data_IF_694387551850
#
_entry.id   IF_694387551850
#
_cell.length_a   1.000
_cell.length_b   1.000
_cell.length_c   1.000
_cell.angle_alpha   90.00
_cell.angle_beta   90.00
_cell.angle_gamma   90.00
#
_symmetry.space_group_name_H-M   'P 1'
#
loop_
_entity.id
_entity.type
_entity.pdbx_description
1 polymer ?
#
# COMPACT_ATOMS: atom_id res chain seq x y z
N UNK A 1 1.96 -4.44 74.36
CA UNK A 1 3.54 -4.71 73.73
C UNK A 1 2.98 -4.97 71.88
N UNK A 2 4.16 -4.65 71.34
CA UNK A 2 3.81 -4.37 69.70
C UNK A 2 2.80 -5.60 68.92
N UNK A 3 1.96 -4.64 67.82
CA UNK A 3 1.63 -5.59 67.37
C UNK A 3 2.54 -5.36 66.00
N UNK A 4 3.52 -6.20 65.19
CA UNK A 4 4.18 -5.59 64.01
C UNK A 4 3.35 -6.56 63.25
N UNK A 5 2.89 -5.51 62.31
CA UNK A 5 2.19 -6.10 61.29
C UNK A 5 3.01 -6.37 59.68
N UNK A 6 3.33 -8.11 59.40
CA UNK A 6 3.86 -8.33 58.58
C UNK A 6 3.30 -6.99 56.87
N UNK A 7 4.44 -6.77 56.85
CA UNK A 7 4.22 -5.93 54.76
C UNK A 7 3.30 -7.12 54.24
N UNK A 8 2.42 -6.77 53.32
CA UNK A 8 1.92 -7.32 52.12
C UNK A 8 2.64 -7.17 51.17
N UNK A 9 2.97 -8.39 50.66
CA UNK A 9 3.64 -8.63 49.13
C UNK A 9 3.36 -8.10 47.97
N UNK A 10 3.98 -6.76 47.50
CA UNK A 10 3.41 -6.53 46.22
C UNK A 10 3.84 -7.04 45.26
N UNK A 11 2.61 -7.17 44.55
CA UNK A 11 2.42 -7.94 43.26
C UNK A 11 3.22 -7.14 42.26
N UNK A 12 4.21 -8.03 41.74
CA UNK A 12 4.89 -7.33 40.78
C UNK A 12 3.72 -7.49 39.52
N UNK A 13 3.78 -6.52 39.07
CA UNK A 13 3.15 -6.26 37.70
C UNK A 13 3.75 -6.17 36.78
N UNK A 14 3.25 -7.72 35.77
CA UNK A 14 4.34 -7.80 34.85
C UNK A 14 4.02 -7.03 33.42
N UNK A 15 4.85 -6.13 32.99
CA UNK A 15 4.29 -5.48 31.83
C UNK A 15 4.82 -5.79 30.97
N UNK A 16 3.61 -5.82 29.78
CA UNK A 16 3.73 -6.25 28.27
C UNK A 16 5.27 -5.97 27.96
N UNK A 17 5.72 -6.99 27.27
CA UNK A 17 7.53 -6.84 26.21
C UNK A 17 7.25 -6.30 25.35
N UNK A 18 6.59 -7.08 24.71
CA UNK A 18 6.31 -6.54 22.96
C UNK A 18 5.91 -5.57 22.51
N UNK A 19 4.88 -4.93 23.44
CA UNK A 19 3.87 -3.61 23.31
C UNK A 19 4.54 -2.61 23.11
N UNK A 20 4.74 -1.54 22.08
CA UNK A 20 5.34 -0.38 22.23
C UNK A 20 4.17 0.60 23.22
N UNK A 21 4.80 1.45 23.93
CA UNK A 21 3.94 2.68 24.67
C UNK A 21 2.55 3.34 24.54
N UNK A 22 2.73 3.09 22.76
CA UNK A 22 1.48 3.11 21.67
C UNK A 22 0.53 2.66 21.87
N UNK A 23 0.56 1.04 21.53
CA UNK A 23 -0.01 -0.15 21.69
C UNK A 23 0.16 -0.91 23.25
N UNK A 24 0.48 -0.35 23.99
CA UNK A 24 -0.57 -0.57 25.43
C UNK A 24 -1.65 0.65 25.54
N UNK A 25 -1.49 1.71 25.59
CA UNK A 25 -2.53 2.93 25.50
C UNK A 25 -3.82 2.85 24.36
N UNK A 26 -3.00 2.19 23.28
CA UNK A 26 -4.49 1.49 22.22
C UNK A 26 -4.44 0.16 21.88
N UNK A 27 -4.44 -0.89 22.76
CA UNK A 27 -4.47 -2.23 22.33
C UNK A 27 -5.22 -2.88 21.12
N UNK A 28 -6.28 -2.13 20.91
CA UNK A 28 -7.21 -2.11 19.63
C UNK A 28 -6.45 -2.21 17.87
N UNK A 29 -5.64 -0.93 18.39
CA UNK A 29 -4.83 -0.70 16.93
C UNK A 29 -3.82 -2.22 16.48
N UNK A 30 -3.35 -2.83 17.81
CA UNK A 30 -2.85 -4.26 17.51
C UNK A 30 -3.69 -5.48 16.72
N UNK A 31 -4.71 -5.64 17.29
CA UNK A 31 -6.04 -6.55 16.37
C UNK A 31 -6.40 -5.80 15.57
N UNK A 32 -6.39 -4.85 15.09
CA UNK A 32 -6.86 -4.63 14.02
C UNK A 32 -5.54 -4.30 13.15
N UNK A 33 -4.31 -3.75 12.96
CA UNK A 33 -3.07 -4.35 11.98
C UNK A 33 -2.99 -6.01 11.84
N UNK A 34 -3.67 -6.90 12.82
CA UNK A 34 -3.28 -8.00 13.01
C UNK A 34 -4.26 -8.97 11.28
N UNK A 35 -5.81 -8.17 11.44
CA UNK A 35 -6.72 -8.52 10.79
C UNK A 35 -6.51 -7.98 9.15
N UNK A 36 -5.97 -6.77 8.93
CA UNK A 36 -5.38 -5.44 8.06
C UNK A 36 -4.23 -6.56 7.08
N UNK A 37 -3.07 -7.42 7.41
CA UNK A 37 -2.23 -8.36 7.48
C UNK A 37 -3.02 -9.29 7.38
N UNK A 38 -4.22 -10.34 7.66
CA UNK A 38 -4.87 -11.46 7.19
C UNK A 38 -6.30 -11.34 7.27
N UNK A 39 -7.26 -11.72 6.41
CA UNK A 39 -8.37 -11.86 7.02
C UNK A 39 -8.49 -13.43 7.87
N UNK A 40 -9.51 -13.48 9.07
CA UNK A 40 -9.57 -14.54 9.67
C UNK A 40 -9.42 -15.73 9.46
N UNK A 41 -9.76 -16.79 7.98
CA UNK A 41 -9.30 -17.75 7.25
C UNK A 41 -8.22 -18.32 7.21
N UNK A 42 -7.21 -16.93 6.78
CA UNK A 42 -5.93 -17.09 6.61
C UNK A 42 -5.17 -16.91 7.39
N UNK A 43 -5.43 -16.25 8.72
CA UNK A 43 -4.48 -16.68 9.92
C UNK A 43 -4.88 -17.75 10.65
N UNK A 44 -6.26 -18.47 10.16
CA UNK A 44 -6.38 -20.02 11.10
C UNK A 44 -5.38 -20.85 9.90
N UNK A 45 -5.14 -20.56 8.85
CA UNK A 45 -4.17 -21.47 8.16
C UNK A 45 -2.61 -21.33 8.40
N UNK A 46 -2.78 -19.90 8.68
CA UNK A 46 -0.65 -19.62 9.22
C UNK A 46 -0.83 -20.51 10.56
N UNK A 47 -1.46 -20.34 11.27
CA UNK A 47 -1.58 -20.65 12.73
C UNK A 47 -1.52 -22.27 12.68
N UNK A 48 -2.59 -22.85 11.59
CA UNK A 48 -2.16 -24.52 11.70
C UNK A 48 -0.78 -24.99 11.30
N UNK A 49 -0.44 -23.90 9.87
CA UNK A 49 0.67 -24.43 9.51
C UNK A 49 2.13 -24.36 10.62
N UNK A 50 2.21 -23.28 11.60
CA UNK A 50 2.68 -23.22 12.31
C UNK A 50 2.69 -24.11 13.85
N UNK A 51 1.38 -24.68 13.85
CA UNK A 51 0.77 -25.69 14.77
C UNK A 51 1.50 -26.84 14.18
N UNK A 52 1.31 -27.05 12.82
CA UNK A 52 2.13 -28.43 11.93
C UNK A 52 3.54 -28.54 11.93
N UNK A 53 3.80 -27.88 11.61
CA UNK A 53 5.51 -27.40 11.78
C UNK A 53 6.26 -27.93 13.11
N UNK A 54 5.42 -27.36 13.73
CA UNK A 54 6.48 -27.58 15.53
C UNK A 54 5.63 -28.87 15.82
N UNK A 55 4.18 -29.54 15.42
CA UNK A 55 3.83 -30.46 16.56
C UNK A 55 3.70 -32.27 15.26
N UNK A 56 4.51 -32.08 13.75
CA UNK A 56 4.44 -33.37 12.93
C UNK A 56 6.03 -32.88 12.45
N UNK A 57 6.69 -31.76 12.74
CA UNK A 57 8.30 -31.74 12.08
C UNK A 57 8.92 -32.61 13.38
N UNK A 58 9.89 -32.48 12.86
CA UNK A 58 11.46 -33.24 13.78
C UNK A 58 11.42 -32.53 15.83
N UNK A 59 11.13 -31.53 15.06
CA UNK A 59 11.32 -30.73 16.74
C UNK A 59 10.60 -32.30 17.72
N UNK A 60 8.91 -32.55 17.34
CA UNK A 60 8.60 -33.36 18.54
C UNK A 60 9.33 -34.89 18.93
N UNK A 61 10.32 -34.95 18.19
CA UNK A 61 10.71 -35.90 18.97
C UNK A 61 11.70 -35.74 19.54
N UNK A 62 12.24 -34.88 20.63
CA UNK A 62 12.80 -33.95 22.08
C UNK A 62 12.10 -33.80 22.81
N UNK A 63 10.65 -33.64 22.54
CA UNK A 63 9.76 -33.16 23.58
C UNK A 63 8.81 -33.94 24.43
N UNK A 64 9.13 -34.47 25.61
CA UNK A 64 8.04 -34.71 26.65
C UNK A 64 6.88 -34.76 26.38
N UNK A 65 5.95 -36.40 26.60
CA UNK A 65 4.92 -35.75 26.49
C UNK A 65 4.07 -34.85 26.90
N UNK A 66 3.85 -34.41 28.15
CA UNK A 66 3.72 -33.40 28.93
C UNK A 66 3.71 -32.06 28.38
N UNK A 67 5.06 -31.69 27.48
CA UNK A 67 4.96 -30.61 26.64
C UNK A 67 4.49 -30.61 25.86
N UNK A 68 3.73 -31.62 24.66
CA UNK A 68 3.34 -32.29 23.57
C UNK A 68 1.85 -31.41 24.08
N UNK A 69 1.40 -31.84 25.18
CA UNK A 69 0.28 -31.57 25.57
C UNK A 69 -0.21 -30.33 25.91
N UNK A 70 1.01 -29.57 26.27
CA UNK A 70 0.94 -28.14 26.79
C UNK A 70 0.84 -27.34 25.20
N UNK A 71 1.58 -28.16 24.15
CA UNK A 71 1.56 -26.91 22.92
C UNK A 71 0.14 -27.39 22.13
N UNK A 72 -0.41 -28.46 22.29
CA UNK A 72 -1.79 -28.93 21.87
C UNK A 72 -2.90 -27.54 22.20
N UNK A 73 -2.63 -27.43 23.90
CA UNK A 73 -3.61 -26.57 24.83
C UNK A 73 -3.19 -25.07 24.99
N UNK A 74 -2.23 -24.78 24.44
CA UNK A 74 -1.72 -23.36 24.13
C UNK A 74 -2.19 -22.68 22.61
N UNK A 75 -2.00 -23.87 22.01
CA UNK A 75 -2.39 -23.29 20.37
C UNK A 75 -3.78 -23.50 20.38
N UNK A 76 -4.77 -24.17 21.37
CA UNK A 76 -6.00 -24.22 20.97
C UNK A 76 -6.40 -22.78 21.83
N UNK A 77 -5.80 -22.26 22.84
CA UNK A 77 -6.56 -21.04 23.64
C UNK A 77 -5.78 -19.74 22.77
N UNK A 78 -4.38 -20.09 22.06
CA UNK A 78 -4.12 -18.98 20.65
C UNK A 78 -5.64 -18.90 19.86
N UNK A 79 -5.91 -20.26 19.85
CA UNK A 79 -7.19 -19.79 18.26
C UNK A 79 -7.89 -19.41 18.79
N UNK A 80 -8.75 -19.83 19.71
CA UNK A 80 -9.63 -19.13 20.28
C UNK A 80 -9.34 -17.52 20.72
N UNK A 81 -8.32 -17.44 21.13
CA UNK A 81 -8.16 -15.74 21.47
C UNK A 81 -7.94 -14.82 19.89
N UNK A 82 -7.67 -15.00 19.05
CA UNK A 82 -7.63 -14.74 17.87
C UNK A 82 -9.37 -14.57 17.20
N UNK A 83 -10.08 -15.62 17.31
CA UNK A 83 -11.36 -15.29 17.12
C UNK A 83 -12.07 -14.70 18.32
N UNK A 84 -11.57 -14.58 19.18
CA UNK A 84 -12.35 -13.32 19.86
C UNK A 84 -11.33 -12.39 19.63
N UNK A 85 -10.52 -12.04 19.42
CA UNK A 85 -10.11 -10.53 19.02
C UNK A 85 -10.37 -10.52 17.22
N UNK A 86 -11.12 -11.59 16.52
CA UNK A 86 -11.84 -10.97 15.55
C UNK A 86 -13.15 -10.42 16.28
N UNK A 87 -14.13 -11.25 16.71
CA UNK A 87 -15.45 -10.79 17.27
C UNK A 87 -14.90 -9.47 17.87
N UNK A 88 -13.96 -9.26 18.35
CA UNK A 88 -13.49 -7.90 19.02
C UNK A 88 -13.23 -6.61 18.20
N UNK A 89 -12.53 -7.15 16.60
CA UNK A 89 -12.66 -5.92 15.47
C UNK A 89 -13.45 -6.00 14.92
N UNK A 90 -14.42 -6.97 14.63
CA UNK A 90 -15.78 -7.21 14.15
C UNK A 90 -16.75 -5.67 14.89
N UNK A 91 -17.23 -6.25 16.27
CA UNK A 91 -17.40 -5.32 16.96
C UNK A 91 -17.50 -3.76 17.12
N UNK A 92 -15.86 -3.73 17.10
CA UNK A 92 -15.29 -2.25 16.64
C UNK A 92 -15.85 -1.86 15.16
N UNK A 93 -15.67 -2.71 14.07
CA UNK A 93 -15.83 -1.97 12.82
C UNK A 93 -17.74 -1.87 13.26
N UNK A 94 -18.00 -2.59 13.74
CA UNK A 94 -19.74 -2.36 13.91
C UNK A 94 -20.47 -1.00 15.00
N UNK A 95 -19.30 -1.14 16.11
CA UNK A 95 -19.96 0.32 16.64
C UNK A 95 -19.20 1.22 16.43
N UNK A 96 -18.29 1.07 15.53
CA UNK A 96 -17.92 2.23 14.55
C UNK A 96 -18.65 2.16 13.31
N UNK A 97 -19.56 1.16 13.08
CA UNK A 97 -20.47 1.90 12.17
C UNK A 97 -21.04 2.96 12.51
N UNK A 98 -21.09 3.89 12.31
CA UNK A 98 -21.45 5.29 12.40
C UNK A 98 -22.46 5.07 11.43
N UNK A 99 -24.02 5.81 11.77
CA UNK A 99 -25.01 6.40 10.54
C UNK A 99 -24.02 7.35 10.15
N UNK A 100 -24.05 7.22 8.92
CA UNK A 100 -23.27 7.93 7.86
C UNK A 100 -22.98 9.59 8.36
N UNK A 101 -22.15 9.74 8.79
CA UNK A 101 -21.58 11.28 8.98
C UNK A 101 -21.51 11.68 7.62
N UNK A 102 -22.19 11.03 6.64
CA UNK A 102 -22.30 11.98 5.58
C UNK A 102 -22.02 13.53 5.63
N UNK A 103 -21.62 13.96 5.85
CA UNK A 103 -21.23 15.10 5.80
C UNK A 103 -22.34 16.14 4.26
N UNK A 104 -22.96 16.36 4.47
CA UNK A 104 -23.87 17.14 3.26
C UNK A 104 -22.84 17.29 1.77
N UNK A 105 -22.93 16.50 1.11
CA UNK A 105 -22.28 16.84 -0.02
C UNK A 105 -22.46 18.50 -0.63
N UNK A 106 -21.75 19.13 -0.55
CA UNK A 106 -22.14 20.54 -1.35
C UNK A 106 -21.50 20.40 -2.74
N UNK A 107 -22.31 21.09 -3.96
CA UNK A 107 -21.41 21.24 -5.17
C UNK A 107 -20.81 22.35 -4.85
N UNK A 108 -21.14 23.07 -4.27
CA UNK A 108 -20.10 24.61 -4.12
C UNK A 108 -19.27 24.28 -3.40
N UNK A 109 -18.82 23.03 -3.06
CA UNK A 109 -17.52 23.66 -2.53
C UNK A 109 -16.53 23.06 -3.51
N UNK A 110 -17.11 22.24 -4.64
CA UNK A 110 -16.25 22.08 -6.15
C UNK A 110 -15.42 23.35 -6.57
N UNK A 111 -14.35 23.61 -6.71
CA UNK A 111 -13.46 24.53 -7.14
C UNK A 111 -14.12 24.54 -8.60
N UNK A 112 -14.81 25.02 -9.34
CA UNK A 112 -15.31 25.15 -10.85
C UNK A 112 -14.24 25.95 -11.40
N UNK A 113 -13.84 26.79 -10.82
CA UNK A 113 -12.74 27.88 -11.46
C UNK A 113 -11.24 26.84 -12.12
N UNK A 114 -10.61 26.35 -10.68
CA UNK A 114 -9.40 25.68 -11.27
C UNK A 114 -10.05 24.09 -11.85
N UNK A 115 -11.44 23.76 -12.02
CA UNK A 115 -11.91 22.40 -12.70
C UNK A 115 -11.86 23.13 -14.40
N UNK A 116 -12.30 24.05 -14.62
CA UNK A 116 -12.34 24.43 -15.59
C UNK A 116 -10.62 25.11 -16.69
N UNK A 117 -9.98 25.61 -15.89
CA UNK A 117 -8.39 25.92 -16.03
C UNK A 117 -7.75 24.63 -15.87
N UNK A 118 -8.20 23.49 -15.42
CA UNK A 118 -7.26 22.63 -15.24
C UNK A 118 -7.96 21.96 -16.99
N UNK A 119 -8.95 21.70 -17.01
CA UNK A 119 -9.66 21.33 -18.36
C UNK A 119 -9.33 21.76 -19.64
N UNK A 120 -9.28 22.91 -19.79
CA UNK A 120 -8.50 23.66 -20.36
C UNK A 120 -6.87 23.81 -21.25
N UNK A 121 -6.01 22.99 -19.66
CA UNK A 121 -4.71 23.40 -20.09
C UNK A 121 -3.97 22.33 -20.84
N UNK A 122 -5.45 21.18 -20.13
CA UNK A 122 -4.73 19.51 -21.09
C UNK A 122 -5.98 20.10 -22.44
N UNK A 123 -6.26 21.13 -23.12
CA UNK A 123 -7.29 21.11 -24.23
C UNK A 123 -8.38 19.90 -24.28
N UNK A 124 -8.81 19.97 -23.32
CA UNK A 124 -9.93 19.28 -22.97
C UNK A 124 -11.40 19.61 -23.71
N UNK A 125 -11.93 19.07 -24.43
CA UNK A 125 -13.22 19.28 -25.12
C UNK A 125 -14.55 19.93 -24.13
N UNK A 126 -15.49 20.77 -24.14
CA UNK A 126 -16.30 20.98 -23.59
C UNK A 126 -17.27 20.09 -22.77
N UNK A 127 -18.02 19.10 -23.74
CA UNK A 127 -18.55 17.72 -23.21
C UNK A 127 -17.42 17.20 -22.13
N UNK A 128 -16.63 16.86 -22.54
CA UNK A 128 -15.60 16.36 -21.56
C UNK A 128 -15.55 16.75 -20.06
N UNK A 129 -15.68 18.27 -20.18
CA UNK A 129 -15.98 19.23 -18.83
C UNK A 129 -17.03 19.13 -17.63
N UNK A 130 -17.83 18.75 -18.34
CA UNK A 130 -19.40 18.36 -17.82
C UNK A 130 -19.07 16.98 -17.32
N UNK A 131 -18.52 15.86 -18.10
CA UNK A 131 -18.09 14.96 -17.49
C UNK A 131 -16.97 15.05 -16.51
N UNK A 132 -16.31 15.52 -16.57
CA UNK A 132 -15.16 15.88 -15.81
C UNK A 132 -15.37 16.20 -14.33
N UNK A 133 -16.63 16.95 -14.32
CA UNK A 133 -17.50 17.34 -13.08
C UNK A 133 -18.09 16.02 -12.18
N UNK A 134 -18.82 15.31 -12.89
CA UNK A 134 -19.61 14.32 -12.96
C UNK A 134 -18.59 12.97 -12.37
N UNK A 135 -17.52 13.07 -12.82
CA UNK A 135 -16.27 12.33 -12.08
C UNK A 135 -15.62 12.73 -11.02
N UNK A 136 -15.43 14.37 -10.34
CA UNK A 136 -15.11 14.47 -9.23
C UNK A 136 -16.28 14.18 -8.21
N UNK A 137 -17.44 14.66 -8.58
CA UNK A 137 -18.71 14.10 -7.83
C UNK A 137 -19.26 12.66 -7.62
N UNK A 138 -18.18 11.76 -8.52
CA UNK A 138 -18.51 10.12 -7.96
C UNK A 138 -17.45 9.83 -7.28
N UNK A 139 -16.26 10.88 -7.40
CA UNK A 139 -15.21 10.48 -6.17
C UNK A 139 -15.31 10.89 -5.15
N UNK A 140 -15.79 12.14 -4.68
CA UNK A 140 -16.78 12.52 -3.55
C UNK A 140 -18.14 11.24 -2.85
N UNK A 141 -18.49 11.25 -3.57
CA UNK A 141 -19.70 10.23 -3.13
C UNK A 141 -19.54 9.01 -2.86
N UNK A 142 -18.33 8.49 -3.53
CA UNK A 142 -17.89 7.10 -3.09
C UNK A 142 -16.59 7.32 -1.66
N UNK A 143 -16.06 8.38 -1.65
CA UNK A 143 -14.53 8.38 -0.61
C UNK A 143 -15.12 9.20 0.22
N UNK A 144 -16.27 10.15 0.72
CA UNK A 144 -16.59 10.93 1.16
C UNK A 144 -15.12 11.58 1.46
N UNK A 145 -14.54 12.08 0.49
CA UNK A 145 -13.69 13.05 0.49
C UNK A 145 -13.25 14.38 1.29
N UNK A 146 -12.38 14.36 1.84
CA UNK A 146 -12.26 15.97 2.74
C UNK A 146 -11.52 16.80 1.77
N UNK A 147 -10.74 15.85 0.56
CA UNK A 147 -10.07 17.23 -0.07
C UNK A 147 -9.97 16.33 -1.13
N UNK A 148 -9.73 17.01 -2.82
CA UNK A 148 -9.72 16.22 -3.98
C UNK A 148 -8.51 17.12 -4.53
N UNK A 149 -7.79 16.93 -5.51
CA UNK A 149 -6.43 17.44 -5.90
C UNK A 149 -6.14 16.69 -7.35
N UNK A 150 -6.35 17.62 -8.27
CA UNK A 150 -5.88 16.61 -9.92
C UNK A 150 -4.18 16.67 -9.51
N UNK A 151 -4.12 15.44 -10.22
CA UNK A 151 -2.49 15.25 -10.09
C UNK A 151 -2.09 15.30 -11.53
N UNK A 152 -2.49 15.08 -12.19
CA UNK A 152 -2.36 14.18 -13.93
C UNK A 152 -3.55 14.37 -14.34
N UNK A 153 -3.28 14.69 -16.14
CA UNK A 153 -3.61 13.96 -17.30
C UNK A 153 -2.74 13.56 -18.10
N UNK A 154 -3.44 12.24 -18.01
CA UNK A 154 -2.84 11.19 -19.47
C UNK A 154 -3.57 10.62 -20.48
N UNK A 155 -3.09 10.31 -21.86
CA UNK A 155 -3.55 9.07 -22.25
C UNK A 155 -3.18 7.99 -21.67
N UNK A 156 -3.91 7.02 -21.89
CA UNK A 156 -3.99 5.55 -21.65
C UNK A 156 -3.63 4.77 -22.72
N UNK A 157 -3.09 3.62 -22.59
CA UNK A 157 -2.57 2.83 -23.99
C UNK A 157 -3.40 2.48 -24.55
N UNK A 158 -4.59 2.89 -24.37
CA UNK A 158 -5.90 2.54 -25.41
C UNK A 158 -6.18 4.20 -25.84
N UNK A 159 -5.36 4.88 -25.84
CA UNK A 159 -6.07 6.55 -26.15
C UNK A 159 -7.22 6.98 -25.34
N UNK A 160 -7.57 6.34 -24.64
CA UNK A 160 -8.65 6.91 -23.63
C UNK A 160 -8.22 7.88 -22.76
N UNK A 161 -8.93 9.28 -22.33
CA UNK A 161 -8.46 10.29 -21.12
C UNK A 161 -8.26 9.43 -20.05
N UNK A 162 -7.09 9.80 -18.95
CA UNK A 162 -6.99 9.10 -17.95
C UNK A 162 -7.28 9.87 -16.63
N UNK A 163 -7.66 10.66 -16.22
CA UNK A 163 -7.91 11.70 -14.93
C UNK A 163 -7.24 11.01 -13.68
N UNK A 164 -5.83 11.58 -13.30
CA UNK A 164 -5.12 11.00 -11.79
C UNK A 164 -5.73 11.89 -10.81
N UNK A 165 -6.32 11.48 -9.94
CA UNK A 165 -6.70 12.85 -8.65
C UNK A 165 -5.97 11.74 -7.44
N UNK A 166 -5.34 13.13 -6.66
CA UNK A 166 -5.28 12.61 -4.87
C UNK A 166 -6.33 13.01 -4.16
N UNK A 167 -6.56 12.06 -3.62
CA UNK A 167 -7.92 12.27 -2.67
C UNK A 167 -7.59 11.80 -1.30
N UNK A 168 -8.12 12.59 -0.04
CA UNK A 168 -7.33 12.85 0.84
C UNK A 168 -8.62 12.77 1.47
N UNK A 169 -8.77 11.24 1.98
CA UNK A 169 -10.19 10.30 2.77
C UNK A 169 -9.95 11.07 4.59
N UNK A 170 -11.19 10.87 5.04
CA UNK A 170 -11.65 11.14 6.62
C UNK A 170 -10.51 10.33 7.09
N UNK A 171 -10.13 10.47 8.53
CA UNK A 171 -9.50 9.68 9.49
C UNK A 171 -10.26 8.26 9.68
N UNK A 172 -11.19 8.50 9.60
CA UNK A 172 -12.52 7.13 10.18
C UNK A 172 -12.35 6.23 8.55
N UNK A 173 -11.72 6.20 7.32
CA UNK A 173 -12.02 5.98 6.41
C UNK A 173 -12.08 4.10 6.06
N UNK A 174 -12.54 3.50 5.97
CA UNK A 174 -12.75 2.15 6.26
C UNK A 174 -12.28 0.96 5.18
N UNK A 175 -12.88 1.69 3.52
CA UNK A 175 -12.44 0.82 2.62
C UNK A 175 -10.69 1.31 2.69
N UNK A 176 -10.00 -0.04 2.23
CA UNK A 176 -8.68 -0.33 1.20
C UNK A 176 -9.02 0.97 0.22
N UNK A 177 -7.80 1.43 -0.07
CA UNK A 177 -7.49 2.19 -1.62
C UNK A 177 -7.93 1.49 -2.89
N UNK A 178 -7.54 0.19 -2.70
CA UNK A 178 -8.10 -0.89 -3.92
C UNK A 178 -9.64 -1.01 -4.20
N UNK A 179 -9.96 -0.94 -2.69
CA UNK A 179 -11.85 -1.05 -2.93
C UNK A 179 -12.23 0.31 -3.77
N UNK A 180 -12.10 1.58 -3.12
CA UNK A 180 -12.24 2.73 -3.58
C UNK A 180 -11.60 2.95 -5.02
N UNK A 181 -10.54 2.32 -5.41
CA UNK A 181 -10.07 2.45 -6.91
C UNK A 181 -11.18 1.65 -8.05
N UNK A 182 -11.45 0.27 -7.07
CA UNK A 182 -12.15 -0.42 -7.96
C UNK A 182 -13.80 0.01 -8.13
N UNK A 183 -14.47 0.84 -7.11
CA UNK A 183 -15.89 1.44 -7.24
C UNK A 183 -15.32 2.97 -7.70
N UNK A 184 -14.63 3.66 -8.00
CA UNK A 184 -14.93 4.80 -8.69
C UNK A 184 -14.20 4.49 -10.22
N UNK A 185 -13.15 3.05 -10.53
CA UNK A 185 -13.68 2.93 -11.99
C UNK A 185 -14.38 2.48 -12.62
N UNK A 186 -15.21 1.27 -11.74
CA UNK A 186 -16.46 0.66 -12.19
C UNK A 186 -17.70 1.87 -12.57
N UNK A 187 -17.69 2.79 -11.30
CA UNK A 187 -18.85 3.97 -12.03
C UNK A 187 -18.33 5.21 -13.07
N UNK A 188 -16.95 5.37 -13.34
CA UNK A 188 -16.85 5.84 -14.59
C UNK A 188 -16.56 5.41 -15.87
N UNK A 189 -16.66 4.23 -15.85
CA UNK A 189 -16.20 3.57 -16.53
C UNK A 189 -16.74 4.00 -18.39
N UNK A 190 -17.93 4.50 -18.46
CA UNK A 190 -18.24 5.31 -19.73
C UNK A 190 -18.11 6.46 -19.47
N UNK A 191 -17.48 7.46 -18.69
CA UNK A 191 -16.46 8.33 -19.18
C UNK A 191 -15.31 8.83 -19.70
N UNK A 192 -14.34 7.62 -18.84
CA UNK A 192 -12.87 7.79 -19.19
C UNK A 192 -12.21 7.02 -17.87
N UNK A 193 -10.99 6.39 -18.31
CA UNK A 193 -10.10 6.20 -17.02
C UNK A 193 -10.06 6.87 -16.23
N UNK A 194 -10.00 6.35 -14.69
CA UNK A 194 -9.56 7.36 -13.93
C UNK A 194 -8.93 6.32 -12.90
N UNK A 195 -7.93 6.94 -12.08
CA UNK A 195 -7.13 6.98 -11.12
C UNK A 195 -7.23 7.53 -10.05
N UNK A 196 -7.31 7.29 -9.02
CA UNK A 196 -7.27 8.06 -7.76
C UNK A 196 -6.23 7.53 -7.02
N UNK A 197 -6.18 8.46 -6.12
CA UNK A 197 -4.32 8.04 -5.01
C UNK A 197 -5.27 8.39 -4.04
N UNK A 198 -5.74 7.42 -3.24
CA UNK A 198 -6.13 8.11 -1.35
C UNK A 198 -5.48 7.45 -0.45
N UNK A 199 -4.91 8.64 0.54
CA UNK A 199 -4.57 8.68 1.67
C UNK A 199 -5.48 8.99 2.69
N UNK A 200 -5.69 8.96 4.29
CA UNK A 200 -5.49 9.83 4.92
C UNK A 200 -5.33 11.38 5.50
N UNK A 201 -6.55 11.99 5.54
CA UNK A 201 -5.90 13.61 5.60
C UNK A 201 -4.72 13.80 6.40
N UNK A 202 -5.00 13.06 7.55
CA UNK A 202 -4.27 13.38 8.96
C UNK A 202 -2.03 12.44 8.53
N UNK A 203 -2.27 11.36 7.55
CA UNK A 203 -0.73 11.26 7.08
C UNK A 203 -0.32 12.08 6.15
N UNK A 204 -1.22 13.03 5.41
CA UNK A 204 -1.23 12.92 4.47
C UNK A 204 -0.41 14.60 4.54
N UNK A 205 -0.91 15.03 5.72
CA UNK A 205 -0.48 16.54 6.59
C UNK A 205 0.83 16.60 6.84
N UNK A 206 0.82 14.99 7.89
CA UNK A 206 2.27 15.04 8.38
C UNK A 206 3.33 14.81 6.96
N UNK A 207 3.06 14.28 5.88
CA UNK A 207 4.42 14.59 4.66
C UNK A 207 4.43 15.76 4.28
N UNK A 208 3.40 16.54 4.27
CA UNK A 208 2.99 18.30 3.93
C UNK A 208 3.96 18.70 4.74
N UNK A 209 3.69 18.74 6.17
CA UNK A 209 4.63 19.46 7.56
C UNK A 209 6.40 19.02 7.22
N UNK A 210 6.75 18.10 6.42
CA UNK A 210 8.10 17.54 6.67
C UNK A 210 8.40 17.75 5.29
N UNK A 211 7.81 18.87 4.20
CA UNK A 211 8.33 19.21 2.83
C UNK A 211 8.30 17.68 2.33
N UNK A 212 7.52 16.87 1.98
CA UNK A 212 7.50 15.50 1.15
C UNK A 212 7.71 16.19 -0.32
N UNK A 213 8.39 15.91 -1.03
CA UNK A 213 8.10 16.44 -2.65
C UNK A 213 6.90 16.65 -3.28
N UNK A 214 6.17 14.83 -3.38
CA UNK A 214 4.96 14.88 -4.10
C UNK A 214 3.95 15.78 -3.38
N UNK A 215 3.63 15.43 -1.98
CA UNK A 215 2.52 16.47 -1.58
C UNK A 215 2.44 18.06 -2.00
N UNK A 216 4.09 18.27 -1.60
CA UNK A 216 4.40 20.02 -1.76
C UNK A 216 4.03 20.12 -2.93
N UNK A 217 4.50 19.23 -3.96
CA UNK A 217 3.82 19.73 -5.25
C UNK A 217 2.25 19.54 -6.06
N UNK A 218 1.49 18.81 -5.11
CA UNK A 218 -0.04 18.70 -5.30
C UNK A 218 -0.82 19.26 -4.76
N UNK A 219 -0.67 19.11 -3.08
CA UNK A 219 -1.09 19.95 -2.35
C UNK A 219 -0.93 21.20 -2.55
N UNK A 220 -1.67 21.96 -3.52
CA UNK A 220 -1.80 23.53 -3.33
C UNK A 220 -3.20 23.66 -3.81
N UNK A 221 -3.29 25.49 -3.67
CA UNK A 221 -4.56 25.51 -3.64
C UNK A 221 -4.91 25.80 -5.59
N UNK A 222 -3.59 25.55 -6.23
CA UNK A 222 -4.21 25.92 -7.89
C UNK A 222 -4.34 24.73 -8.30
N UNK A 223 -4.37 23.61 -7.37
CA UNK A 223 -4.23 22.24 -8.29
C UNK A 223 -5.70 21.23 -7.31
N UNK A 224 -6.26 22.30 -6.14
CA UNK A 224 -7.33 22.05 -5.27
C UNK A 224 -8.47 21.79 -5.84
N UNK A 225 -9.23 20.93 -6.33
CA UNK A 225 -10.62 20.87 -7.27
C UNK A 225 -11.38 20.46 -6.13
N UNK A 226 -11.97 20.30 -5.04
CA UNK A 226 -12.69 20.23 -3.87
C UNK A 226 -12.47 20.03 -2.55
N UNK A 227 -12.70 20.59 -1.77
CA UNK A 227 -12.60 20.87 -0.23
C UNK A 227 -14.14 21.04 0.74
N UNK A 228 -13.90 20.25 1.23
CA UNK A 228 -15.05 20.15 2.46
C UNK A 228 -15.30 21.68 3.33
N UNK A 229 -13.94 22.25 3.87
CA UNK A 229 -13.73 22.94 4.41
C UNK A 229 -13.33 23.18 5.69
N UNK A 230 -13.73 21.80 5.92
CA UNK A 230 -13.23 21.55 7.58
C UNK A 230 -11.91 21.79 8.48
N UNK A 231 -10.96 20.66 7.13
CA UNK A 231 -9.36 21.64 8.11
C UNK A 231 -8.93 21.74 7.09
N UNK A 232 -8.40 23.38 7.31
CA UNK A 232 -7.08 23.64 6.32
C UNK A 232 -6.05 22.91 5.87
N UNK A 233 -5.74 23.11 5.10
CA UNK A 233 -3.92 22.53 4.47
C UNK A 233 -3.34 22.90 5.22
N UNK A 234 -2.23 22.29 5.81
CA UNK A 234 -1.46 23.11 6.87
C UNK A 234 0.06 23.36 5.93
N UNK A 235 0.49 24.36 6.50
CA UNK A 235 1.52 25.22 6.18
C UNK A 235 2.87 24.62 5.79
N UNK A 236 3.09 24.77 4.49
CA UNK A 236 4.46 23.91 3.61
C UNK A 236 5.52 24.28 4.67
N UNK A 237 6.60 23.99 4.99
CA UNK A 237 7.86 24.58 5.79
C UNK A 237 8.65 24.96 4.47
N UNK A 238 9.43 25.95 4.88
CA UNK A 238 10.37 26.39 4.13
C UNK A 238 11.67 25.90 3.61
N UNK A 239 11.55 24.94 2.50
CA UNK A 239 12.67 24.08 2.33
C UNK A 239 12.70 24.32 1.00
N UNK A 240 14.50 24.01 0.47
CA UNK A 240 14.36 24.03 -1.33
C UNK A 240 14.07 22.72 -1.79
N UNK A 241 13.87 23.37 -2.80
CA UNK A 241 13.41 21.72 -4.04
C UNK A 241 14.33 20.83 -4.16
N UNK A 242 15.73 21.36 -4.26
CA UNK A 242 16.81 20.58 -4.55
C UNK A 242 17.13 19.12 -2.68
N UNK A 243 16.32 20.14 -1.94
CA UNK A 243 16.26 18.93 -0.31
C UNK A 243 15.44 18.50 -0.83
N UNK A 244 14.56 18.22 -1.21
CA UNK A 244 13.49 17.77 -0.96
C UNK A 244 13.80 16.36 -2.18
N UNK A 245 14.45 16.74 -3.13
CA UNK A 245 14.34 15.63 -4.04
C UNK A 245 15.75 14.98 -3.70
N UNK A 246 16.66 15.33 -2.91
CA UNK A 246 17.93 14.42 -2.33
C UNK A 246 17.19 13.27 -1.20
N UNK A 247 16.10 13.97 -0.42
CA UNK A 247 15.44 12.99 0.50
C UNK A 247 14.67 11.89 -0.07
N UNK A 248 13.84 12.79 -1.21
CA UNK A 248 13.37 11.34 -1.98
C UNK A 248 14.22 10.59 -2.75
N UNK A 249 15.22 10.93 -3.33
CA UNK A 249 16.27 9.90 -4.07
C UNK A 249 16.94 9.08 -2.72
N UNK A 250 17.04 9.45 -1.46
CA UNK A 250 17.81 8.63 -0.57
C UNK A 250 17.18 7.27 -0.28
N UNK A 251 15.78 8.02 -0.04
CA UNK A 251 14.50 6.98 0.27
C UNK A 251 14.53 5.75 -1.15
N UNK A 252 14.46 6.98 -1.81
CA UNK A 252 14.21 5.49 -3.24
C UNK A 252 15.69 4.76 -3.06
N UNK A 253 17.02 5.23 -3.47
CA UNK A 253 18.12 4.66 -3.39
C UNK A 253 18.25 3.22 -2.23
N UNK A 254 17.94 3.96 -0.89
CA UNK A 254 18.17 2.70 0.20
C UNK A 254 17.29 1.25 0.15
N UNK A 255 15.85 2.09 -0.35
CA UNK A 255 15.18 0.21 -1.00
C UNK A 255 15.53 -0.28 -2.49
N UNK A 256 16.38 0.60 -2.92
CA UNK A 256 16.31 0.24 -4.64
C UNK A 256 17.58 -0.75 -4.72
N UNK A 257 18.19 -0.04 -4.46
CA UNK A 257 19.46 -0.90 -4.06
C UNK A 257 19.36 -2.06 -3.72
N UNK A 258 18.65 -3.05 -2.83
CA UNK A 258 18.58 -4.15 -1.98
C UNK A 258 17.77 -5.01 -3.65
N UNK A 259 16.67 -3.96 -4.40
CA UNK A 259 16.17 -4.43 -5.42
C UNK A 259 17.57 -5.48 -6.65
N UNK A 260 18.40 -4.39 -6.59
CA UNK A 260 19.51 -4.83 -7.84
C UNK A 260 19.98 -5.92 -7.31
N UNK A 261 20.50 -6.50 -5.81
CA UNK A 261 21.34 -7.29 -5.44
C UNK A 261 20.58 -8.37 -5.54
N UNK A 262 19.05 -8.35 -5.42
CA UNK A 262 18.24 -9.54 -5.73
C UNK A 262 18.22 -10.28 -7.07
N UNK A 263 18.38 -9.30 -8.01
CA UNK A 263 18.33 -9.83 -9.38
C UNK A 263 19.41 -9.90 -9.49
N UNK A 264 20.97 -9.64 -9.15
CA UNK A 264 22.31 -9.99 -9.66
C UNK A 264 22.38 -11.34 -8.66
N UNK A 265 21.90 -11.93 -7.37
CA UNK A 265 21.77 -13.10 -7.03
C UNK A 265 20.49 -13.77 -7.94
N UNK A 266 19.86 -13.34 -8.22
CA UNK A 266 18.95 -14.42 -9.42
C UNK A 266 19.77 -14.82 -10.61
N UNK A 267 20.25 -14.13 -10.83
CA UNK A 267 21.31 -14.25 -12.45
C UNK A 267 22.20 -15.31 -11.87
N UNK A 268 22.57 -15.12 -10.64
CA UNK A 268 23.71 -16.22 -10.03
C UNK A 268 22.97 -17.68 -10.24
N UNK A 269 21.96 -17.59 -9.42
CA UNK A 269 21.19 -18.87 -8.70
C UNK A 269 20.77 -19.36 -10.43
N UNK A 270 20.08 -18.87 -11.50
CA UNK A 270 19.58 -18.97 -12.83
C UNK A 270 20.97 -20.06 -13.67
N UNK A 271 22.10 -18.87 -13.36
CA UNK A 271 23.30 -19.62 -14.56
C UNK A 271 23.90 -20.97 -13.62
N UNK A 272 23.71 -21.08 -12.02
CA UNK A 272 23.73 -22.39 -11.53
C UNK A 272 22.60 -23.46 -11.48
N UNK A 273 21.85 -23.49 -12.69
CA UNK A 273 20.80 -23.93 -12.36
C UNK A 273 20.13 -24.20 -11.47
N UNK A 274 19.78 -23.53 -10.62
CA UNK A 274 19.21 -23.48 -9.21
C UNK A 274 17.65 -22.52 -9.37
N UNK A 275 16.68 -23.12 -10.21
CA UNK A 275 15.59 -22.20 -10.43
C UNK A 275 14.66 -21.85 -9.70
N UNK A 276 14.70 -22.59 -8.86
CA UNK A 276 13.35 -22.34 -7.74
C UNK A 276 14.27 -20.78 -7.07
N UNK A 277 15.36 -20.86 -6.45
CA UNK A 277 16.14 -19.76 -6.04
C UNK A 277 16.13 -18.68 -7.09
N UNK A 278 16.44 -19.03 -7.89
CA UNK A 278 16.22 -17.20 -9.00
C UNK A 278 15.01 -17.17 -8.59
N UNK A 279 13.81 -17.99 -9.00
CA UNK A 279 12.36 -17.23 -9.50
C UNK A 279 12.02 -16.62 -7.75
N UNK A 280 12.52 -16.87 -6.55
CA UNK A 280 12.60 -16.33 -5.64
C UNK A 280 13.04 -15.20 -5.67
N UNK A 281 14.37 -14.87 -5.54
CA UNK A 281 14.74 -13.59 -5.44
C UNK A 281 14.64 -12.46 -6.92
N UNK A 282 14.34 -13.12 -7.75
CA UNK A 282 13.26 -12.40 -9.06
C UNK A 282 11.87 -12.06 -8.55
N UNK A 283 11.36 -12.69 -7.66
CA UNK A 283 10.30 -12.19 -6.83
C UNK A 283 10.87 -11.16 -6.03
N UNK A 284 11.53 -11.13 -5.27
CA UNK A 284 12.24 -10.00 -4.05
C UNK A 284 12.86 -8.86 -4.82
N UNK A 285 13.43 -8.95 -5.61
CA UNK A 285 13.78 -7.54 -6.54
C UNK A 285 12.51 -6.96 -7.29
N UNK A 286 11.39 -7.68 -7.78
CA UNK A 286 10.62 -7.08 -8.26
C UNK A 286 9.56 -6.36 -6.80
N UNK A 287 9.39 -6.98 -6.05
CA UNK A 287 8.96 -6.50 -4.74
C UNK A 287 9.40 -4.86 -4.44
N UNK A 288 10.94 -5.50 -4.06
CA UNK A 288 11.48 -4.01 -3.63
C UNK A 288 11.55 -2.85 -4.69
N UNK A 289 11.51 -3.45 -5.34
CA UNK A 289 11.80 -2.24 -6.62
C UNK A 289 10.28 -1.67 -6.70
N UNK A 290 9.75 -2.17 -6.90
CA UNK A 290 8.15 -1.48 -6.49
C UNK A 290 8.10 -0.74 -5.43
N UNK A 291 8.67 -1.29 -4.06
CA UNK A 291 8.24 -0.66 -2.84
C UNK A 291 9.06 0.29 -2.82
N UNK A 292 10.24 0.67 -3.42
CA UNK A 292 11.43 2.05 -3.53
C UNK A 292 10.53 2.59 -4.26
N UNK A 293 9.98 3.04 -5.10
CA UNK A 293 8.98 3.88 -5.99
C UNK A 293 7.29 4.71 -5.62
N UNK A 294 7.18 3.60 -4.67
CA UNK A 294 5.93 4.05 -3.48
C UNK A 294 6.38 4.69 -1.94
N UNK A 295 7.31 4.20 -1.22
CA UNK A 295 7.87 5.18 -0.83
C UNK A 295 8.43 5.98 -0.69
N UNK A 296 9.59 6.39 -1.86
CA UNK A 296 10.10 7.72 -2.24
C UNK A 296 8.66 8.61 -3.03
N UNK A 297 7.84 8.24 -3.29
CA UNK A 297 7.03 9.17 -4.63
C UNK A 297 5.64 9.43 -3.87
N UNK A 298 5.60 8.27 -2.40
CA UNK A 298 4.00 8.62 -2.01
C UNK A 298 4.05 8.04 -0.46
N UNK A 299 5.42 8.15 0.47
CA UNK A 299 5.47 7.80 1.66
C UNK A 299 4.53 6.68 2.16
N UNK A 300 4.19 5.62 0.90
CA UNK A 300 3.63 4.53 1.50
C UNK A 300 4.37 3.81 2.11
N UNK A 301 4.30 3.13 3.30
CA UNK A 301 5.65 2.29 3.21
C UNK A 301 5.14 0.46 3.80
N UNK A 302 3.72 0.62 3.81
CA UNK A 302 2.90 -0.41 4.15
C UNK A 302 2.18 -1.67 3.03
N UNK A 303 2.55 -1.74 2.50
CA UNK A 303 2.18 -3.03 1.66
C UNK A 303 2.12 -4.96 1.83
N UNK A 304 1.47 -5.44 1.87
CA UNK A 304 1.70 -6.72 1.59
C UNK A 304 2.77 -7.55 0.52
N UNK A 305 3.38 -8.46 0.49
CA UNK A 305 4.18 -9.27 -0.57
C UNK A 305 3.49 -9.71 -1.05
N UNK A 306 2.40 -8.79 -2.12
CA UNK A 306 1.49 -9.28 -3.47
C UNK A 306 1.73 -8.85 -4.29
N UNK A 307 2.68 -9.12 -5.55
CA UNK A 307 2.92 -8.12 -6.50
C UNK A 307 2.14 -7.50 -7.38
N UNK A 308 0.71 -8.48 -7.92
CA UNK A 308 -0.55 -7.75 -7.88
C UNK A 308 -1.16 -6.39 -7.67
N UNK A 309 -0.54 -6.34 -6.05
CA UNK A 309 -1.25 -5.61 -5.15
C UNK A 309 0.04 -4.61 -5.86
N UNK A 310 1.13 -4.39 -5.39
CA UNK A 310 1.84 -3.56 -5.20
C UNK A 310 2.28 -2.95 -6.83
N UNK A 311 2.27 -3.65 -8.27
CA UNK A 311 1.84 -2.90 -9.37
C UNK A 311 0.66 -2.07 -9.61
N UNK A 312 -0.66 -2.64 -9.06
CA UNK A 312 -2.03 -2.06 -9.11
C UNK A 312 -1.90 -0.54 -8.38
N UNK A 313 -0.73 -0.09 -7.39
CA UNK A 313 -0.20 1.02 -6.35
C UNK A 313 0.71 1.41 -7.40
N UNK A 314 1.51 0.90 -7.62
CA UNK A 314 2.30 1.93 -8.79
C UNK A 314 1.95 2.76 -9.58
N UNK A 315 0.54 2.22 -10.70
CA UNK A 315 0.13 2.60 -11.83
C UNK A 315 -0.04 4.48 -11.66
N UNK A 316 -0.56 4.83 -10.53
CA UNK A 316 -0.91 6.21 -9.99
C UNK A 316 0.89 7.25 -10.11
N UNK A 317 1.74 6.37 -10.38
CA UNK A 317 3.01 7.11 -10.33
C UNK A 317 3.95 6.39 -11.71
N UNK A 318 3.50 4.85 -11.90
CA UNK A 318 4.15 4.71 -13.37
C UNK A 318 2.77 4.07 -13.77
N UNK A 319 2.23 4.70 -14.50
CA UNK A 319 1.34 3.78 -15.73
C UNK A 319 1.55 2.69 -16.50
N UNK A 320 2.52 2.67 -17.25
CA UNK A 320 3.30 1.66 -17.99
C UNK A 320 3.61 0.30 -17.50
N UNK A 321 4.18 0.49 -15.90
CA UNK A 321 4.68 -0.77 -15.22
C UNK A 321 3.67 -2.00 -15.44
N UNK A 322 2.40 -1.91 -15.98
CA UNK A 322 1.66 -2.91 -15.99
C UNK A 322 1.94 -3.42 -17.14
N UNK A 323 2.34 -3.12 -17.92
CA UNK A 323 2.36 -3.63 -19.20
C UNK A 323 3.74 -4.33 -19.39
N UNK A 324 4.90 -4.32 -18.47
CA UNK A 324 5.82 -5.37 -18.48
C UNK A 324 5.78 -6.75 -18.01
N UNK A 325 4.13 -6.87 -17.65
CA UNK A 325 3.86 -8.44 -17.03
C UNK A 325 2.46 -8.59 -17.98
N UNK A 326 2.36 -8.69 -19.26
CA UNK A 326 1.38 -8.63 -19.88
C UNK A 326 0.46 -10.04 -19.86
N UNK A 327 -0.80 -10.08 -19.80
CA UNK A 327 -1.73 -11.17 -19.00
C UNK A 327 -2.51 -11.75 -20.37
N UNK A 328 -2.09 -11.71 -21.37
CA UNK A 328 -3.22 -11.35 -22.52
C UNK A 328 -3.55 -13.02 -23.03
N UNK A 329 -2.50 -13.46 -23.01
CA UNK A 329 -1.76 -15.52 -23.16
C UNK A 329 -1.88 -15.77 -21.47
N UNK A 330 -2.62 -17.14 -21.51
CA UNK A 330 -2.11 -18.66 -20.46
C UNK A 330 -1.50 -18.48 -20.13
N UNK A 331 -0.14 -18.30 -20.94
CA UNK A 331 1.14 -18.77 -20.61
C UNK A 331 1.77 -17.22 -19.75
N UNK A 332 1.30 -16.20 -20.00
CA UNK A 332 2.17 -15.11 -19.98
C UNK A 332 1.37 -14.84 -18.23
N UNK A 333 -0.17 -15.39 -18.01
CA UNK A 333 -0.70 -15.49 -16.47
C UNK A 333 0.31 -16.60 -15.94
N UNK A 334 0.35 -17.45 -16.40
CA UNK A 334 1.07 -18.71 -15.10
C UNK A 334 2.55 -17.96 -15.68
N UNK A 335 3.09 -17.67 -15.94
CA UNK A 335 4.26 -16.84 -15.95
C UNK A 335 4.45 -15.76 -14.81
N UNK A 336 3.69 -14.95 -15.25
CA UNK A 336 3.10 -13.67 -14.04
C UNK A 336 3.02 -14.97 -12.42
N UNK A 337 2.07 -15.44 -12.78
CA UNK A 337 1.66 -16.05 -11.62
C UNK A 337 2.79 -17.17 -10.54
N UNK A 338 3.61 -18.09 -11.34
CA UNK A 338 4.86 -18.57 -10.91
C UNK A 338 5.87 -17.24 -9.98
N UNK A 339 5.99 -16.37 -10.66
CA UNK A 339 6.89 -14.94 -10.21
C UNK A 339 6.07 -14.89 -8.67
N UNK A 340 4.93 -14.50 -8.81
CA UNK A 340 4.33 -14.39 -7.11
C UNK A 340 4.00 -14.71 -6.43
N UNK A 341 4.29 -16.89 -6.99
CA UNK A 341 3.87 -17.64 -5.76
C UNK A 341 5.65 -18.03 -5.50
N UNK A 342 6.25 -17.47 -6.22
CA UNK A 342 7.75 -17.86 -5.86
C UNK A 342 7.99 -17.64 -4.18
N UNK A 343 7.58 -16.25 -4.07
CA UNK A 343 7.65 -16.05 -2.83
C UNK A 343 7.43 -16.91 -1.09
N UNK A 344 6.45 -17.84 -1.31
CA UNK A 344 6.25 -18.94 -0.31
C UNK A 344 6.51 -20.13 -1.36
N UNK A 345 6.18 -20.71 -2.34
CA UNK A 345 6.18 -22.05 -2.90
C UNK A 345 7.33 -22.19 -3.53
N UNK A 346 8.56 -21.64 -3.33
CA UNK A 346 9.54 -21.83 -3.90
C UNK A 346 10.90 -21.96 -2.92
N UNK A 347 10.24 -21.86 -1.80
CA UNK A 347 10.93 -22.57 -0.50
C UNK A 347 10.29 -23.65 0.02
N UNK A 348 9.07 -23.65 0.06
CA UNK A 348 8.06 -24.51 1.31
C UNK A 348 7.30 -25.59 0.41
N UNK A 349 6.95 -25.03 -0.98
CA UNK A 349 6.09 -26.67 -1.62
C UNK A 349 6.97 -27.20 -2.44
N UNK A 350 6.89 -28.31 -2.13
CA UNK A 350 7.29 -29.77 -3.43
C UNK A 350 7.16 -29.52 -4.51
N UNK A 351 6.04 -29.26 -4.69
CA UNK A 351 5.52 -28.77 -5.92
C UNK A 351 5.41 -27.50 -6.59
N UNK A 352 6.26 -26.80 -6.47
CA UNK A 352 6.54 -25.56 -6.90
C UNK A 352 8.04 -26.19 -8.24
N UNK A 353 7.33 -25.89 -9.53
CA UNK A 353 8.61 -26.47 -10.54
C UNK A 353 7.84 -24.98 -11.54
N UNK A 354 9.53 -24.91 -11.94
CA UNK A 354 9.63 -23.71 -13.11
C UNK A 354 11.17 -24.24 -13.87
N UNK A 355 11.09 -23.92 -15.38
CA UNK A 355 12.07 -24.20 -16.03
C UNK A 355 12.75 -23.08 -16.54
N UNK A 356 14.05 -23.81 -16.79
CA UNK A 356 14.86 -22.98 -17.08
C UNK A 356 14.28 -21.53 -18.23
N UNK A 357 13.97 -22.33 -19.23
CA UNK A 357 13.19 -21.00 -20.20
C UNK A 357 12.18 -19.87 -19.39
N UNK A 358 11.24 -20.45 -18.49
CA UNK A 358 10.49 -19.18 -17.74
C UNK A 358 11.69 -18.68 -16.88
N UNK A 359 12.39 -18.78 -15.87
CA UNK A 359 13.18 -18.36 -15.54
C UNK A 359 13.75 -17.10 -16.16
N UNK A 360 14.06 -17.88 -17.25
CA UNK A 360 14.98 -16.72 -18.25
C UNK A 360 14.14 -15.37 -18.81
N UNK A 361 12.97 -15.74 -18.85
CA UNK A 361 11.98 -15.29 -19.39
C UNK A 361 11.79 -14.18 -18.17
N UNK A 362 11.36 -14.44 -16.90
CA UNK A 362 11.50 -13.92 -15.91
C UNK A 362 12.45 -12.54 -15.33
N UNK A 363 13.57 -13.12 -15.84
CA UNK A 363 14.81 -12.54 -15.50
C UNK A 363 14.89 -11.13 -16.15
N UNK A 364 14.81 -11.48 -17.61
CA UNK A 364 14.35 -10.42 -18.26
C UNK A 364 13.55 -9.53 -18.38
N UNK A 365 11.80 -9.84 -17.93
CA UNK A 365 11.01 -9.08 -17.52
C UNK A 365 11.34 -8.50 -15.87
N UNK A 366 11.87 -8.83 -14.89
CA UNK A 366 12.10 -7.71 -14.02
C UNK A 366 13.53 -7.08 -14.42
N UNK A 367 14.66 -7.56 -14.53
CA UNK A 367 15.74 -6.80 -15.41
C UNK A 367 14.54 -5.32 -16.09
N UNK A 368 13.59 -5.76 -16.72
CA UNK A 368 13.04 -4.00 -17.66
C UNK A 368 12.29 -3.55 -16.70
N UNK A 369 12.02 -4.12 -15.57
CA UNK A 369 11.15 -3.46 -14.27
C UNK A 369 11.56 -2.82 -13.80
N UNK A 370 13.45 -3.32 -13.46
CA UNK A 370 13.93 -2.37 -12.59
C UNK A 370 14.06 -1.06 -13.06
N UNK A 371 14.52 -1.42 -14.81
CA UNK A 371 14.72 -0.13 -15.61
C UNK A 371 13.94 1.01 -15.85
N UNK A 372 12.40 0.03 -15.96
CA UNK A 372 11.63 0.91 -15.74
C UNK A 372 11.03 1.84 -14.62
N UNK A 373 11.16 1.19 -14.07
CA UNK A 373 11.04 1.98 -11.94
C UNK A 373 12.06 2.90 -12.17
N UNK A 374 13.21 2.99 -12.37
CA UNK A 374 14.39 3.80 -11.63
C UNK A 374 13.53 5.27 -12.98
N UNK A 375 14.04 4.91 -14.16
CA UNK A 375 13.38 6.06 -15.07
C UNK A 375 12.05 6.69 -14.57
N UNK A 376 11.06 5.89 -14.61
CA UNK A 376 9.68 6.60 -14.03
C UNK A 376 9.82 7.26 -12.51
N UNK A 377 10.77 7.21 -11.61
CA UNK A 377 10.99 7.73 -10.44
C UNK A 377 11.46 9.27 -10.83
N UNK A 378 12.83 9.47 -11.75
CA UNK A 378 13.14 10.64 -11.92
C UNK A 378 12.11 11.47 -13.05
N UNK A 379 11.50 10.71 -14.01
CA UNK A 379 10.62 11.97 -14.64
C UNK A 379 9.45 12.08 -13.68
N UNK A 380 9.15 11.57 -12.34
CA UNK A 380 8.09 12.25 -11.47
C UNK A 380 8.92 12.66 -10.46
N UNK A 381 10.02 12.64 -10.48
CA UNK A 381 10.93 13.89 -9.53
C UNK A 381 11.13 15.38 -10.26
N UNK A 382 11.46 15.05 -11.55
CA UNK A 382 11.46 16.48 -11.97
C UNK A 382 9.80 16.74 -12.34
N UNK A 383 9.16 16.26 -12.31
CA UNK A 383 7.88 17.01 -12.99
C UNK A 383 7.13 17.25 -11.65
N UNK A 384 7.06 16.87 -10.73
CA UNK A 384 6.81 17.55 -9.13
C UNK A 384 7.91 18.68 -8.90
N UNK A 385 9.02 18.36 -8.93
CA UNK A 385 9.85 20.22 -9.03
C UNK A 385 9.67 20.84 -10.11
N UNK A 386 9.29 20.96 -11.60
CA UNK A 386 8.69 21.68 -12.80
C UNK A 386 7.17 22.47 -11.54
N UNK A 387 5.96 21.48 -10.78
CA UNK A 387 5.39 21.84 -10.42
C UNK A 387 5.42 22.91 -9.21
N UNK A 388 6.58 22.55 -8.45
CA UNK A 388 6.81 23.56 -7.23
C UNK A 388 7.27 24.85 -7.54
N UNK A 389 7.81 24.96 -8.40
CA UNK A 389 9.12 25.97 -9.07
C UNK A 389 8.14 26.69 -10.10
N UNK A 390 6.83 26.01 -10.79
CA UNK A 390 6.23 26.86 -11.22
C UNK A 390 4.89 27.84 -10.57
N UNK A 391 4.89 27.00 -9.67
CA UNK A 391 3.58 27.87 -8.33
C UNK A 391 4.18 28.97 -7.88
N UNK A 392 5.62 29.22 -7.99
CA UNK A 392 6.43 30.25 -7.57
C UNK A 392 6.34 31.88 -8.36
N UNK A 393 5.52 31.31 -9.61
CA UNK A 393 5.67 32.78 -10.36
C UNK A 393 4.31 32.81 -10.62
#
# INVERSE_FOLDING_TARGET
MCNEVSPVSSQKVILPQKLSPEEITNPHQVIYDLFDFAHLPRIRELLWDFFKTTVIGNYTHDLHRRERELLVTIYEKIEKLVEAAHIINEKQIESKKPVFETYPYSAENINSVNLSRLAGSYQVEIVLQEKLKTVVETIIRITNAEKLFWSAFSTNSRNRPQFDFLVLLPPNAKYSYSEYLTQVQAKCSEIGSVLIWCNKINEVFKHIRVGHIFYSAICTDRLLVYDNNRLPIPEKPVIDVATMKVKARNIFIDVFQNAKSYLDGAEYFATSNQYKQAAFLLHQAAEHSLRALLASLTAMNSYGHNLKSLIRHTCFCAPDLDTIFPKNTDKEKELFNLLNAAYVDARYSPNYEISQEQVMLLLDRVNTLLAQIEQSFEERLKTSENIILSGHR
#
